data_IF_356964144680
#
_entry.id   IF_356964144680
#
_cell.length_a   1.000
_cell.length_b   1.000
_cell.length_c   1.000
_cell.angle_alpha   90.00
_cell.angle_beta   90.00
_cell.angle_gamma   90.00
#
_symmetry.space_group_name_H-M   'P 1'
#
loop_
_entity.id
_entity.type
_entity.pdbx_description
1 polymer ?
#
# COMPACT_ATOMS: atom_id res chain seq x y z
N UNK A 1 3.61 -37.28 38.67
CA UNK A 1 2.45 -36.44 38.27
C UNK A 1 1.47 -35.68 39.68
N UNK A 2 1.77 -36.03 40.80
CA UNK A 2 1.10 -35.61 42.30
C UNK A 2 1.59 -34.74 42.67
N UNK A 3 2.95 -34.09 42.34
CA UNK A 3 3.75 -32.76 42.74
C UNK A 3 3.01 -31.57 42.00
N UNK A 4 2.67 -31.97 40.36
CA UNK A 4 2.19 -30.92 40.17
C UNK A 4 0.70 -30.43 40.47
N UNK A 5 0.07 -31.61 40.85
CA UNK A 5 -1.36 -31.57 41.14
C UNK A 5 -1.66 -30.76 42.74
N UNK A 6 -0.35 -31.41 43.93
CA UNK A 6 -0.53 -30.35 44.85
C UNK A 6 -0.03 -29.19 44.85
N UNK A 7 0.77 -28.39 43.49
CA UNK A 7 1.37 -26.89 43.58
C UNK A 7 0.01 -26.83 43.16
N UNK A 8 -0.80 -27.41 41.90
CA UNK A 8 -1.72 -26.87 41.49
C UNK A 8 -3.18 -26.39 42.72
N UNK A 9 -3.37 -27.76 43.39
CA UNK A 9 -4.07 -27.45 44.64
C UNK A 9 -3.96 -26.36 45.32
N UNK A 10 -2.74 -26.69 46.03
CA UNK A 10 -1.86 -25.02 46.83
C UNK A 10 -2.57 -23.56 46.34
N UNK A 11 -2.22 -23.42 45.03
CA UNK A 11 -2.29 -22.19 44.22
C UNK A 11 -3.93 -21.89 44.55
N UNK A 12 -4.88 -22.82 43.77
CA UNK A 12 -5.96 -22.74 44.02
C UNK A 12 -6.75 -22.74 45.25
N UNK A 13 -6.31 -23.03 46.62
CA UNK A 13 -6.37 -22.58 47.83
C UNK A 13 -6.08 -21.36 47.92
N UNK A 14 -4.72 -20.93 47.98
CA UNK A 14 -4.52 -19.74 48.23
C UNK A 14 -5.08 -18.67 48.07
N UNK A 15 -5.49 -18.73 46.13
CA UNK A 15 -6.41 -17.77 45.57
C UNK A 15 -7.55 -18.06 46.27
N UNK A 16 -8.12 -18.85 46.43
CA UNK A 16 -9.37 -18.88 47.53
C UNK A 16 -9.63 -18.09 48.34
N UNK A 17 -8.73 -18.44 49.26
CA UNK A 17 -8.38 -17.46 50.75
C UNK A 17 -8.07 -16.08 50.69
N UNK A 18 -7.58 -15.76 49.20
CA UNK A 18 -7.48 -14.35 48.53
C UNK A 18 -8.48 -13.23 48.64
N UNK A 19 -9.50 -14.41 47.81
CA UNK A 19 -10.81 -13.85 47.28
C UNK A 19 -12.06 -13.65 48.21
N UNK A 20 -11.85 -14.86 49.02
CA UNK A 20 -13.19 -14.79 50.46
C UNK A 20 -13.49 -13.74 50.62
N UNK A 21 -12.40 -12.77 51.63
CA UNK A 21 -12.62 -11.63 52.07
C UNK A 21 -13.02 -10.67 51.12
N UNK A 22 -12.46 -10.56 49.78
CA UNK A 22 -12.65 -9.24 49.35
C UNK A 22 -14.18 -9.63 48.42
N UNK A 23 -14.44 -10.67 48.31
CA UNK A 23 -16.59 -10.85 47.99
C UNK A 23 -17.43 -10.97 49.01
N UNK A 24 -16.74 -11.14 50.10
CA UNK A 24 -17.73 -10.72 51.32
C UNK A 24 -17.63 -9.68 51.51
N UNK A 25 -16.41 -8.64 51.65
CA UNK A 25 -16.90 -7.10 51.71
C UNK A 25 -17.52 -6.68 50.54
N UNK A 26 -17.31 -6.65 49.41
CA UNK A 26 -17.91 -6.23 48.44
C UNK A 26 -19.61 -6.46 48.83
N UNK A 27 -19.71 -7.68 48.36
CA UNK A 27 -21.12 -8.30 49.31
C UNK A 27 -21.66 -6.92 49.97
N UNK A 28 -21.25 -7.04 51.60
CA UNK A 28 -21.15 -5.95 52.60
C UNK A 28 -21.66 -4.73 51.72
N UNK A 29 -20.74 -4.35 50.92
CA UNK A 29 -20.69 -2.97 50.68
C UNK A 29 -22.07 -2.95 49.16
N UNK A 30 -22.41 -3.51 48.95
CA UNK A 30 -23.27 -3.68 47.96
C UNK A 30 -24.75 -3.80 48.94
N UNK A 31 -25.01 -4.62 49.64
CA UNK A 31 -26.08 -4.67 50.71
C UNK A 31 -26.49 -3.46 51.35
N UNK A 32 -25.52 -2.37 51.74
CA UNK A 32 -25.21 -1.36 52.70
C UNK A 32 -25.66 -0.28 51.52
N UNK A 33 -24.88 -0.48 50.13
CA UNK A 33 -25.88 0.80 49.05
C UNK A 33 -27.02 0.34 48.30
N UNK A 34 -27.72 -0.91 48.60
CA UNK A 34 -28.88 -1.42 48.15
C UNK A 34 -30.04 -1.00 49.14
N UNK A 35 -29.57 -1.25 50.49
CA UNK A 35 -30.83 -1.01 51.21
C UNK A 35 -30.67 0.61 52.28
N UNK A 36 -29.45 0.68 52.43
CA UNK A 36 -29.34 2.16 53.54
C UNK A 36 -29.49 3.07 52.48
N UNK A 37 -28.86 3.19 51.22
CA UNK A 37 -28.38 4.41 50.39
C UNK A 37 -29.48 4.30 49.15
N UNK A 38 -30.11 3.51 49.28
CA UNK A 38 -31.34 2.94 48.65
C UNK A 38 -30.86 3.44 46.81
N UNK A 39 -29.66 3.10 46.33
CA UNK A 39 -29.25 3.25 45.33
C UNK A 39 -30.08 2.67 44.49
N UNK A 40 -30.29 3.22 43.57
CA UNK A 40 -31.32 2.25 42.50
C UNK A 40 -30.25 1.51 41.57
N UNK A 41 -30.49 0.18 41.16
CA UNK A 41 -29.36 -0.62 39.93
C UNK A 41 -29.37 -0.20 38.76
N UNK A 42 -28.43 -0.49 38.26
CA UNK A 42 -27.89 0.54 37.06
C UNK A 42 -28.79 -0.27 36.22
N UNK A 43 -29.57 0.79 34.85
CA UNK A 43 -30.44 0.02 34.00
C UNK A 43 -29.48 -1.06 32.87
N UNK A 44 -30.63 -1.78 32.82
CA UNK A 44 -29.90 -3.43 32.08
C UNK A 44 -29.30 -2.80 30.30
N UNK A 45 -28.36 -3.05 30.33
CA UNK A 45 -27.53 -2.56 28.84
C UNK A 45 -28.13 -3.47 27.75
N UNK A 46 -29.30 -2.40 27.27
CA UNK A 46 -29.66 -3.23 25.88
C UNK A 46 -28.63 -3.61 25.01
N UNK A 47 -28.47 -4.75 24.79
CA UNK A 47 -27.04 -5.70 24.13
C UNK A 47 -27.97 -6.06 23.29
N UNK A 48 -28.57 -5.76 21.76
CA UNK A 48 -28.05 -6.27 21.18
C UNK A 48 -28.03 -8.12 20.81
N UNK A 49 -29.10 -8.83 21.25
CA UNK A 49 -28.89 -10.34 21.25
C UNK A 49 -28.15 -10.71 19.82
N UNK A 50 -26.58 -10.80 19.46
CA UNK A 50 -26.40 -11.68 18.52
C UNK A 50 -26.08 -13.25 18.73
N UNK A 51 -26.93 -13.68 17.80
CA UNK A 51 -26.84 -15.19 18.28
C UNK A 51 -25.76 -15.26 17.62
N UNK A 52 -25.01 -16.34 18.74
CA UNK A 52 -23.63 -16.85 19.01
C UNK A 52 -23.95 -18.10 18.03
N UNK A 53 -23.29 -18.08 17.00
CA UNK A 53 -23.70 -19.78 16.02
C UNK A 53 -22.30 -20.12 17.02
N UNK A 54 -22.83 -21.76 17.34
CA UNK A 54 -21.51 -22.74 17.88
C UNK A 54 -20.44 -23.20 16.96
N UNK A 55 -19.23 -23.09 17.56
CA UNK A 55 -17.78 -23.11 16.86
C UNK A 55 -17.95 -24.19 15.36
N UNK A 56 -18.64 -25.32 15.94
CA UNK A 56 -18.47 -26.17 14.77
C UNK A 56 -19.54 -26.35 13.99
N UNK A 57 -20.69 -25.04 13.98
CA UNK A 57 -21.16 -24.77 13.04
C UNK A 57 -20.96 -23.75 11.96
N UNK A 58 -19.99 -22.98 13.20
CA UNK A 58 -19.42 -21.96 11.60
C UNK A 58 -18.36 -22.39 10.73
N UNK A 59 -17.62 -23.53 11.46
CA UNK A 59 -16.48 -24.50 10.54
C UNK A 59 -17.07 -25.41 9.69
N UNK A 60 -17.80 -26.03 9.84
CA UNK A 60 -18.44 -27.18 9.17
C UNK A 60 -19.89 -26.46 8.15
N UNK A 61 -20.36 -25.84 7.92
CA UNK A 61 -21.65 -25.36 7.60
C UNK A 61 -21.06 -23.92 7.02
N UNK A 62 -21.02 -22.82 7.82
CA UNK A 62 -21.10 -21.17 7.38
C UNK A 62 -19.73 -21.03 6.50
N UNK A 63 -18.28 -21.71 7.14
CA UNK A 63 -17.42 -21.77 6.12
C UNK A 63 -17.63 -22.12 4.82
N UNK A 64 -17.73 -23.68 5.08
CA UNK A 64 -17.85 -23.80 3.14
C UNK A 64 -18.98 -23.15 2.31
N UNK A 65 -20.30 -22.79 2.76
CA UNK A 65 -21.52 -22.09 2.31
C UNK A 65 -21.02 -21.22 1.63
N UNK A 66 -20.71 -20.42 2.58
CA UNK A 66 -19.42 -18.71 1.98
C UNK A 66 -18.53 -19.24 1.15
N UNK A 67 -17.15 -19.75 1.16
CA UNK A 67 -16.56 -20.24 0.33
C UNK A 67 -17.33 -20.56 -0.81
N UNK A 68 -18.19 -21.51 -1.15
CA UNK A 68 -18.60 -21.59 -2.22
C UNK A 68 -19.21 -20.85 -2.96
N UNK A 69 -20.43 -19.68 -2.00
CA UNK A 69 -20.83 -18.41 -2.65
C UNK A 69 -19.48 -17.68 -3.18
N UNK A 70 -18.79 -17.70 -2.22
CA UNK A 70 -17.51 -16.21 -2.77
C UNK A 70 -16.83 -17.06 -3.82
N UNK A 71 -16.75 -18.20 -4.47
CA UNK A 71 -16.31 -18.67 -5.42
C UNK A 71 -17.02 -18.46 -7.00
N UNK A 72 -18.40 -19.19 -6.34
CA UNK A 72 -19.41 -18.45 -7.93
C UNK A 72 -19.95 -17.23 -8.34
N UNK A 73 -19.50 -16.20 -7.26
CA UNK A 73 -19.90 -14.88 -7.06
C UNK A 73 -18.87 -13.72 -7.39
N UNK A 74 -17.75 -14.83 -7.43
CA UNK A 74 -16.52 -13.73 -7.79
C UNK A 74 -16.59 -13.70 -9.16
N UNK A 75 -16.56 -12.39 -9.70
CA UNK A 75 -15.33 -12.26 -11.29
C UNK A 75 -13.91 -12.61 -11.86
N UNK A 76 -14.24 -13.51 -12.38
CA UNK A 76 -12.86 -13.97 -12.78
C UNK A 76 -11.80 -13.08 -13.48
N UNK A 77 -12.28 -11.68 -14.15
CA UNK A 77 -11.92 -10.58 -14.60
C UNK A 77 -11.59 -9.52 -13.31
N UNK A 78 -12.14 -9.91 -12.37
CA UNK A 78 -11.82 -8.87 -10.96
C UNK A 78 -10.27 -9.05 -11.16
N UNK A 79 -9.87 -7.22 -10.42
CA UNK A 79 -8.54 -7.26 -10.27
C UNK A 79 -8.44 -7.50 -9.08
N UNK A 80 -7.21 -8.09 -9.02
CA UNK A 80 -6.24 -8.81 -7.20
C UNK A 80 -5.49 -8.22 -6.54
N UNK A 81 -4.80 -7.30 -7.77
CA UNK A 81 -3.50 -6.99 -7.00
C UNK A 81 -4.12 -5.49 -6.39
N UNK A 82 -3.08 -5.01 -5.47
CA UNK A 82 -3.62 -3.30 -4.63
C UNK A 82 -1.97 -3.11 -4.36
N UNK A 83 -2.07 -2.00 -3.44
CA UNK A 83 -1.00 -1.60 -2.91
C UNK A 83 0.20 -0.76 -3.76
N UNK A 84 1.33 -0.14 -2.87
CA UNK A 84 2.53 0.42 -3.45
C UNK A 84 3.58 -0.36 -3.46
N UNK A 85 4.02 -0.61 -4.72
CA UNK A 85 5.41 -1.51 -5.14
C UNK A 85 6.53 -0.35 -5.79
N UNK A 86 7.94 -1.00 -5.50
CA UNK A 86 8.07 -0.08 -5.40
C UNK A 86 10.14 -0.79 -6.24
N UNK A 87 10.08 -0.46 -6.94
CA UNK A 87 11.52 -0.66 -7.74
C UNK A 87 12.84 -0.34 -7.34
N UNK A 88 13.57 -0.67 -6.27
CA UNK A 88 14.93 0.16 -5.65
C UNK A 88 16.11 -0.43 -5.96
N UNK A 89 16.88 0.51 -6.60
CA UNK A 89 18.29 0.12 -7.15
C UNK A 89 19.11 1.18 -7.62
N UNK A 90 20.31 1.34 -7.82
CA UNK A 90 21.19 2.27 -8.73
C UNK A 90 21.04 2.32 -10.05
N UNK A 91 21.75 3.45 -10.70
CA UNK A 91 21.19 3.53 -12.02
C UNK A 91 21.70 2.47 -12.88
N UNK A 92 21.06 1.80 -14.27
CA UNK A 92 21.85 0.55 -14.39
C UNK A 92 21.21 -1.02 -13.74
N UNK A 93 20.70 -1.01 -12.64
CA UNK A 93 20.57 -1.97 -11.89
C UNK A 93 19.21 -3.06 -12.85
N UNK A 94 18.36 -1.94 -13.68
CA UNK A 94 17.38 -2.75 -14.34
C UNK A 94 16.20 -2.43 -13.75
N UNK A 95 16.20 -1.47 -13.40
CA UNK A 95 14.36 -1.23 -12.42
C UNK A 95 13.77 -1.00 -13.76
N UNK A 96 13.84 -0.63 -14.84
CA UNK A 96 12.64 0.28 -15.47
C UNK A 96 12.40 -1.16 -16.80
N UNK A 97 13.55 -2.03 -16.47
CA UNK A 97 13.50 -3.49 -17.37
C UNK A 97 12.31 -4.31 -16.42
N UNK A 98 12.47 -4.41 -15.11
CA UNK A 98 12.40 -5.35 -14.19
C UNK A 98 10.62 -4.61 -14.18
N UNK A 99 10.27 -3.25 -14.14
CA UNK A 99 8.97 -2.69 -14.09
C UNK A 99 8.59 -3.17 -15.53
N UNK A 100 8.62 -3.20 -16.37
CA UNK A 100 8.05 -3.31 -17.57
C UNK A 100 7.97 -5.06 -17.70
N UNK A 101 8.46 -5.72 -17.16
CA UNK A 101 8.21 -7.16 -17.64
C UNK A 101 7.15 -7.58 -16.14
N UNK A 102 7.43 -6.64 -15.13
CA UNK A 102 6.22 -6.92 -14.27
C UNK A 102 4.79 -6.20 -14.41
N UNK A 103 4.92 -5.18 -15.93
CA UNK A 103 3.36 -4.98 -16.08
C UNK A 103 3.20 -5.96 -17.17
N UNK A 104 4.14 -6.26 -18.01
CA UNK A 104 3.51 -7.25 -19.23
C UNK A 104 3.13 -8.85 -18.37
N UNK A 105 3.46 -9.00 -17.14
CA UNK A 105 2.67 -10.00 -16.25
C UNK A 105 1.59 -9.77 -16.11
N UNK A 106 1.34 -8.62 -14.88
CA UNK A 106 -0.01 -7.96 -14.80
C UNK A 106 -1.05 -7.90 -16.32
N UNK A 107 -0.56 -7.29 -17.37
CA UNK A 107 -1.64 -7.36 -18.18
C UNK A 107 -1.84 -8.81 -18.84
N UNK A 108 -0.99 -9.48 -18.43
CA UNK A 108 -0.90 -11.55 -19.17
C UNK A 108 -1.95 -11.69 -18.27
N UNK A 109 -2.26 -11.54 -16.78
CA UNK A 109 -3.24 -11.99 -15.92
C UNK A 109 -4.43 -10.97 -15.48
N UNK A 110 -4.24 -9.69 -16.09
CA UNK A 110 -5.44 -8.94 -15.92
C UNK A 110 -5.41 -8.24 -17.20
N UNK A 111 -5.87 -8.41 -18.40
CA UNK A 111 -6.26 -8.14 -19.79
C UNK A 111 -7.12 -6.91 -19.56
N UNK A 112 -7.95 -7.07 -18.82
CA UNK A 112 -8.73 -5.74 -18.87
C UNK A 112 -8.58 -4.85 -17.75
N UNK A 113 -6.91 -4.77 -17.45
CA UNK A 113 -6.75 -3.80 -16.35
C UNK A 113 -6.09 -2.04 -17.70
N UNK A 114 -6.14 -1.17 -17.01
CA UNK A 114 -5.84 0.09 -17.60
C UNK A 114 -4.18 0.26 -17.20
N UNK A 115 -3.64 0.52 -17.54
CA UNK A 115 -1.50 0.96 -17.52
C UNK A 115 -1.52 2.59 -17.72
N UNK A 116 -1.30 2.98 -16.56
CA UNK A 116 -0.87 4.45 -17.28
C UNK A 116 0.49 4.76 -16.59
N UNK A 117 1.19 5.22 -17.42
CA UNK A 117 2.53 5.77 -17.36
C UNK A 117 3.34 7.15 -17.32
N UNK A 118 4.12 7.58 -16.91
CA UNK A 118 5.06 8.89 -17.00
C UNK A 118 6.25 8.86 -17.82
N UNK A 119 6.47 7.42 -18.14
CA UNK A 119 7.61 7.50 -19.17
C UNK A 119 6.93 6.80 -20.57
N UNK A 120 7.72 6.86 -21.90
CA UNK A 120 7.04 5.95 -23.17
C UNK A 120 6.79 4.30 -22.61
N UNK A 121 6.03 3.67 -22.63
CA UNK A 121 5.43 2.17 -22.52
C UNK A 121 4.56 2.03 -23.99
N UNK A 122 4.94 1.27 -24.48
CA UNK A 122 4.67 0.66 -26.22
C UNK A 122 2.74 0.06 -25.44
N UNK A 123 2.37 -0.26 -24.26
CA UNK A 123 0.83 -0.92 -23.85
C UNK A 123 0.81 0.22 -22.96
N UNK A 124 0.90 1.52 -22.87
CA UNK A 124 0.28 2.28 -21.82
C UNK A 124 -1.32 2.43 -22.34
N UNK A 125 -2.18 2.49 -21.65
CA UNK A 125 -3.52 3.07 -22.03
C UNK A 125 -3.56 4.66 -21.64
N UNK A 126 -2.65 5.12 -20.83
CA UNK A 126 -2.98 6.58 -20.97
C UNK A 126 -1.35 7.31 -20.21
N UNK A 127 -1.11 8.68 -19.83
CA UNK A 127 0.04 9.21 -20.02
C UNK A 127 -0.71 9.61 -18.13
N UNK A 128 0.58 9.94 -17.27
CA UNK A 128 0.25 10.72 -16.07
C UNK A 128 1.52 11.56 -16.36
N UNK A 129 0.93 12.67 -16.15
CA UNK A 129 1.08 14.16 -16.33
C UNK A 129 1.05 15.23 -15.58
N UNK A 130 0.60 14.86 -14.16
CA UNK A 130 0.44 15.18 -13.10
C UNK A 130 0.07 14.56 -12.09
N UNK A 131 0.20 14.66 -10.62
CA UNK A 131 0.05 13.95 -9.27
C UNK A 131 -1.47 13.30 -9.51
N UNK A 132 -2.32 14.88 -9.51
CA UNK A 132 -3.36 14.56 -10.07
C UNK A 132 -4.36 13.31 -10.66
N UNK A 133 -3.59 12.77 -11.59
CA UNK A 133 -3.81 12.08 -12.48
C UNK A 133 -3.93 10.70 -11.76
N UNK A 134 -2.93 10.64 -10.99
CA UNK A 134 -3.07 9.05 -9.61
C UNK A 134 -3.82 9.05 -9.17
N UNK A 135 -5.09 10.49 -8.93
CA UNK A 135 -6.32 10.45 -7.93
C UNK A 135 -7.43 10.18 -8.70
N UNK A 136 -7.40 10.38 -10.16
CA UNK A 136 -8.21 10.68 -10.70
C UNK A 136 -8.45 9.04 -11.78
N UNK A 137 -7.35 8.91 -12.38
CA UNK A 137 -7.18 7.40 -12.58
C UNK A 137 -8.24 6.29 -12.39
N UNK A 138 -8.70 5.66 -12.71
CA UNK A 138 -10.27 4.53 -12.09
C UNK A 138 -10.79 3.96 -13.58
N UNK A 139 -10.40 2.19 -12.98
CA UNK A 139 -10.68 1.32 -14.48
C UNK A 139 -12.02 0.33 -13.68
N UNK A 140 -12.51 1.24 -12.27
CA UNK A 140 -13.37 0.23 -11.35
C UNK A 140 -13.08 -1.11 -11.28
N UNK A 141 -13.56 -2.07 -11.65
CA UNK A 141 -13.67 -3.97 -11.25
C UNK A 141 -12.52 -4.23 -11.83
N UNK A 142 -12.40 -3.24 -12.73
CA UNK A 142 -11.05 -4.15 -13.58
C UNK A 142 -9.07 -3.85 -13.36
N UNK A 143 -9.72 -2.72 -12.50
CA UNK A 143 -8.21 -2.45 -12.07
C UNK A 143 -7.40 -1.01 -12.80
N UNK A 144 -6.59 -0.62 -11.83
CA UNK A 144 -5.64 0.73 -13.10
C UNK A 144 -4.67 0.36 -11.86
N UNK A 145 -3.47 0.15 -12.87
CA UNK A 145 -2.08 0.00 -12.84
C UNK A 145 -1.49 2.04 -13.11
N UNK A 146 -1.09 2.42 -11.70
CA UNK A 146 -0.49 3.37 -11.86
C UNK A 146 1.01 3.70 -12.08
N UNK A 147 2.21 4.08 -12.99
CA UNK A 147 3.67 3.06 -12.73
C UNK A 147 4.32 5.26 -13.10
N UNK A 148 5.25 5.38 -12.06
CA UNK A 148 6.31 6.39 -12.04
C UNK A 148 7.78 5.78 -11.70
N UNK A 149 8.16 6.38 -12.88
CA UNK A 149 9.59 6.71 -13.03
C UNK A 149 10.52 7.53 -12.57
N UNK A 150 11.39 7.03 -11.66
CA UNK A 150 11.95 7.98 -10.88
C UNK A 150 11.02 8.96 -9.92
N UNK A 151 10.04 8.03 -8.88
CA UNK A 151 9.20 8.51 -8.51
C UNK A 151 10.07 10.02 -7.31
N UNK A 152 11.10 9.63 -6.51
CA UNK A 152 11.71 10.53 -6.13
C UNK A 152 11.64 12.24 -6.32
N UNK A 153 11.56 12.07 -7.93
CA UNK A 153 11.27 13.42 -8.52
C UNK A 153 10.30 14.10 -8.05
N UNK A 154 8.83 13.49 -8.35
CA UNK A 154 7.85 13.84 -8.30
C UNK A 154 7.66 14.41 -6.52
N UNK A 155 7.78 13.26 -5.63
CA UNK A 155 7.33 12.92 -4.65
C UNK A 155 9.21 13.15 -3.41
N UNK A 156 9.84 14.27 -3.59
CA UNK A 156 10.92 14.02 -2.55
C UNK A 156 11.04 14.21 -1.06
N UNK A 157 11.90 13.43 -0.82
CA UNK A 157 11.47 13.38 0.91
C UNK A 157 11.86 14.79 1.52
N UNK A 158 12.36 15.87 0.70
CA UNK A 158 12.76 17.22 0.98
C UNK A 158 11.42 18.30 1.11
N UNK A 159 10.06 17.31 0.50
CA UNK A 159 8.80 18.07 0.21
C UNK A 159 7.84 17.38 1.18
N UNK A 160 8.00 16.64 1.67
CA UNK A 160 7.07 15.80 2.66
C UNK A 160 6.00 15.99 3.56
N UNK A 161 6.50 17.41 4.09
CA UNK A 161 5.30 18.31 4.61
C UNK A 161 4.25 19.00 3.77
N UNK A 162 4.63 18.94 2.45
CA UNK A 162 3.87 19.64 1.31
C UNK A 162 3.41 18.65 0.98
N UNK A 163 3.22 17.12 1.15
CA UNK A 163 2.48 16.21 0.23
C UNK A 163 1.23 15.78 0.29
N UNK A 164 0.33 16.11 -0.49
CA UNK A 164 -1.23 16.29 -0.70
C UNK A 164 -1.92 15.46 0.22
N UNK A 165 -2.68 15.91 0.45
CA UNK A 165 -3.57 15.04 1.47
C UNK A 165 -4.79 14.39 0.75
N UNK A 166 -5.01 14.64 -0.49
CA UNK A 166 -5.61 13.80 -1.95
C UNK A 166 -4.79 12.63 -1.59
N UNK A 167 -3.28 12.87 -2.27
CA UNK A 167 -2.70 11.34 -2.74
C UNK A 167 -2.32 10.48 -0.93
N UNK A 168 -2.82 11.29 -0.09
CA UNK A 168 -2.52 10.21 1.34
C UNK A 168 -3.72 9.29 1.16
N UNK A 169 -4.70 10.19 1.17
CA UNK A 169 -6.32 9.40 0.81
C UNK A 169 -6.00 8.21 0.07
N UNK A 170 -5.78 8.71 -1.25
CA UNK A 170 -5.49 7.56 -2.68
C UNK A 170 -4.88 6.77 -2.39
N UNK A 171 -3.46 6.41 -1.93
CA UNK A 171 -2.64 5.52 -1.43
C UNK A 171 -3.04 4.42 -0.66
N UNK A 172 -3.60 4.77 0.72
CA UNK A 172 -4.01 4.38 1.99
C UNK A 172 -5.71 3.67 1.53
N UNK A 173 -5.84 4.17 0.25
CA UNK A 173 -7.25 3.42 -0.61
C UNK A 173 -7.44 1.91 -1.60
N UNK A 174 -5.90 2.08 -2.02
CA UNK A 174 -5.52 1.20 -3.08
C UNK A 174 -6.50 0.37 -3.42
N UNK A 175 -7.08 -0.57 -2.45
CA UNK A 175 -7.48 -1.97 -2.32
C UNK A 175 -8.52 -1.90 -2.09
N UNK A 176 -9.52 -0.97 -2.16
CA UNK A 176 -10.78 -0.23 -2.05
C UNK A 176 -10.98 0.36 -3.71
N UNK A 177 -10.32 0.66 -4.66
CA UNK A 177 -10.35 1.09 -6.18
C UNK A 177 -9.84 0.13 -6.86
N UNK A 178 -9.07 -1.18 -6.17
CA UNK A 178 -8.88 -2.11 -7.07
C UNK A 178 -7.20 -1.21 -7.98
N UNK A 179 -6.42 -0.93 -7.56
CA UNK A 179 -5.58 0.15 -7.86
C UNK A 179 -4.49 -0.23 -7.09
N UNK A 180 -3.26 -0.59 -8.22
CA UNK A 180 -1.90 -0.44 -8.25
C UNK A 180 -1.19 0.29 -7.96
N UNK A 181 0.35 1.11 -7.19
CA UNK A 181 0.67 2.16 -7.85
C UNK A 181 2.00 1.33 -8.06
N UNK A 182 2.88 1.55 -9.04
CA UNK A 182 4.64 1.23 -9.00
C UNK A 182 5.93 2.66 -9.33
N UNK A 183 6.34 2.28 -8.41
CA UNK A 183 6.98 3.54 -8.51
C UNK A 183 8.71 2.77 -8.95
N UNK A 184 9.58 3.48 -9.58
CA UNK A 184 11.20 3.29 -9.32
C UNK A 184 11.58 4.52 -8.85
N UNK A 185 12.61 4.16 -7.85
CA UNK A 185 14.16 5.14 -7.31
C UNK A 185 15.33 4.19 -7.08
N UNK A 186 15.88 5.61 -7.05
CA UNK A 186 17.62 5.01 -6.96
C UNK A 186 17.41 4.59 -5.34
N UNK A 187 17.04 5.55 -4.57
CA UNK A 187 17.26 5.29 -2.65
C UNK A 187 16.04 5.41 -2.49
N UNK A 188 15.44 4.56 -1.69
CA UNK A 188 14.17 4.54 -0.51
C UNK A 188 13.94 5.25 -0.01
N UNK A 189 15.16 6.20 0.85
CA UNK A 189 15.31 7.19 1.42
C UNK A 189 15.01 8.95 0.82
N UNK A 190 15.34 8.85 -0.84
CA UNK A 190 14.71 9.66 -1.45
C UNK A 190 13.20 10.18 -1.38
N UNK A 191 12.17 9.24 -1.23
CA UNK A 191 11.08 9.51 -1.19
C UNK A 191 10.55 10.24 -0.15
N UNK A 192 9.31 10.63 -0.41
CA UNK A 192 8.45 11.98 0.69
C UNK A 192 8.50 10.56 2.20
N UNK A 193 7.87 11.18 3.22
CA UNK A 193 7.40 10.15 4.22
C UNK A 193 6.11 9.15 4.13
N UNK A 194 5.75 9.97 3.43
CA UNK A 194 3.93 9.21 3.54
C UNK A 194 3.77 7.81 2.47
N UNK A 195 5.00 8.23 1.22
CA UNK A 195 4.68 7.27 0.36
C UNK A 195 6.01 5.81 1.32
N UNK A 196 6.94 6.30 1.92
CA UNK A 196 7.70 5.60 2.55
C UNK A 196 6.81 4.68 3.18
N UNK A 197 6.43 5.15 4.31
CA UNK A 197 5.04 4.40 4.71
C UNK A 197 4.67 3.50 4.47
N UNK A 198 3.55 3.53 3.40
CA UNK A 198 2.47 2.73 2.58
C UNK A 198 2.92 1.58 2.28
N UNK A 199 4.84 1.67 1.75
CA UNK A 199 5.22 0.96 0.58
C UNK A 199 4.97 -0.66 1.29
N UNK A 200 4.44 -1.36 0.06
CA UNK A 200 3.79 -2.93 0.31
C UNK A 200 4.97 -4.18 0.24
N UNK A 201 5.53 -3.29 -0.90
CA UNK A 201 6.44 -4.65 -1.58
C UNK A 201 7.73 -3.47 -2.17
N UNK A 202 8.86 -4.12 -2.12
CA UNK A 202 10.31 -3.35 -2.80
C UNK A 202 10.92 -4.22 -3.38
N UNK A 203 11.36 -4.19 -4.85
CA UNK A 203 11.49 -4.76 -5.40
C UNK A 203 13.08 -4.72 -5.85
N UNK A 204 14.41 -5.17 -5.58
CA UNK A 204 15.62 -5.47 -5.65
C UNK A 204 16.23 -5.57 -7.34
N UNK A 205 16.02 -5.34 -8.12
CA UNK A 205 16.89 -5.97 -9.42
C UNK A 205 18.19 -5.80 -9.79
N UNK A 206 18.42 -6.78 -10.15
CA UNK A 206 19.83 -6.59 -10.54
C UNK A 206 20.51 -7.21 -11.75
N UNK A 207 21.30 -6.48 -12.92
CA UNK A 207 21.14 -7.19 -14.31
C UNK A 207 22.55 -7.49 -14.31
N UNK A 208 23.04 -8.51 -14.52
CA UNK A 208 24.20 -9.44 -15.13
C UNK A 208 23.84 -9.70 -16.70
N UNK A 209 25.36 -8.95 -17.06
CA UNK A 209 25.34 -9.15 -18.88
C UNK A 209 24.42 -8.14 -19.49
N UNK A 210 23.82 -7.70 -18.93
CA UNK A 210 23.02 -6.83 -19.72
C UNK A 210 21.76 -7.20 -19.97
N UNK A 211 21.49 -8.44 -19.94
CA UNK A 211 20.46 -9.23 -20.13
C UNK A 211 19.83 -10.61 -19.81
N UNK A 212 20.40 -10.90 -18.88
CA UNK A 212 19.40 -11.08 -17.20
C UNK A 212 19.30 -10.65 -15.95
N UNK A 213 17.83 -10.79 -15.61
CA UNK A 213 17.79 -9.67 -14.38
C UNK A 213 17.64 -10.71 -13.37
N UNK A 214 18.10 -10.95 -11.95
CA UNK A 214 17.45 -11.36 -11.37
C UNK A 214 16.54 -10.13 -9.81
N UNK A 215 15.78 -10.54 -9.90
CA UNK A 215 14.91 -10.04 -8.57
C UNK A 215 14.75 -10.06 -7.38
N UNK A 216 15.08 -9.76 -6.42
CA UNK A 216 14.58 -10.08 -4.78
C UNK A 216 13.27 -9.17 -4.62
N UNK A 217 12.21 -9.81 -4.03
CA UNK A 217 11.15 -9.17 -3.46
C UNK A 217 11.14 -9.29 -1.97
N UNK A 218 10.82 -7.99 -1.21
CA UNK A 218 11.13 -7.69 -0.22
C UNK A 218 10.00 -7.36 0.43
N UNK A 219 9.55 -7.40 1.58
CA UNK A 219 8.40 -7.04 2.36
C UNK A 219 8.83 -5.66 3.59
N UNK A 220 9.11 -4.29 3.28
CA UNK A 220 9.29 -3.97 4.41
C UNK A 220 8.67 -3.68 5.91
N UNK A 221 9.93 -4.04 6.60
CA UNK A 221 8.74 -3.26 8.18
C UNK A 221 9.40 -1.85 8.40
N UNK A 222 8.67 -0.58 8.52
CA UNK A 222 9.34 0.69 8.50
C UNK A 222 8.47 0.96 10.08
N UNK A 223 9.53 1.80 10.31
CA UNK A 223 9.32 1.99 11.61
C UNK A 223 8.53 3.70 11.58
N UNK A 224 8.21 4.22 12.77
CA UNK A 224 7.12 5.38 12.21
C UNK A 224 7.97 6.84 11.69
N UNK A 225 9.03 6.49 11.93
CA UNK A 225 10.27 7.77 11.05
C UNK A 225 10.11 7.74 9.52
N UNK A 226 9.50 6.72 8.89
CA UNK A 226 9.56 6.24 7.63
C UNK A 226 10.78 5.29 7.21
N UNK A 227 11.49 4.88 7.66
CA UNK A 227 13.13 4.23 7.62
C UNK A 227 12.43 2.58 7.96
N UNK A 228 13.28 2.09 6.94
CA UNK A 228 12.95 0.48 7.10
C UNK A 228 14.10 -0.03 8.06
N UNK A 229 13.71 -0.92 9.43
CA UNK A 229 14.11 -1.29 10.25
C UNK A 229 14.30 -2.93 10.12
N UNK A 230 13.66 -3.46 9.30
CA UNK A 230 13.91 -5.22 8.55
C UNK A 230 13.30 -5.04 7.13
N UNK A 231 14.14 -5.60 6.58
CA UNK A 231 13.47 -6.53 5.11
C UNK A 231 13.71 -8.05 5.28
N UNK A 232 12.22 -8.34 5.28
CA UNK A 232 11.84 -9.31 4.94
C UNK A 232 11.32 -10.11 3.55
N UNK A 233 12.90 -11.08 3.15
CA UNK A 233 12.38 -11.41 1.58
C UNK A 233 11.60 -12.76 1.69
N UNK A 234 10.80 -12.16 0.57
CA UNK A 234 9.60 -12.79 0.23
C UNK A 234 10.10 -14.16 -0.77
N UNK A 235 10.54 -13.80 -1.99
CA UNK A 235 10.65 -14.86 -2.78
C UNK A 235 11.70 -13.64 -3.74
N UNK A 236 12.77 -14.31 -4.62
CA UNK A 236 13.15 -14.28 -5.72
C UNK A 236 13.13 -14.92 -7.05
N UNK A 237 13.72 -14.38 -7.81
CA UNK A 237 12.64 -14.68 -9.76
C UNK A 237 13.93 -14.02 -10.16
N UNK A 238 14.16 -14.73 -11.77
CA UNK A 238 14.36 -14.29 -13.00
C UNK A 238 14.46 -14.27 -13.77
N UNK A 239 14.28 -13.04 -15.02
CA UNK A 239 13.91 -13.43 -16.56
C UNK A 239 14.74 -12.78 -17.07
N UNK A 240 15.11 -13.08 -18.47
CA UNK A 240 16.42 -13.11 -19.76
C UNK A 240 15.29 -11.81 -20.49
N UNK A 241 16.29 -11.08 -20.92
CA UNK A 241 15.24 -9.94 -21.54
C UNK A 241 15.31 -10.39 -22.90
N UNK A 242 14.05 -10.13 -23.37
CA UNK A 242 13.58 -10.76 -24.63
C UNK A 242 13.25 -9.40 -25.94
N UNK A 243 13.38 -9.36 -26.50
CA UNK A 243 13.26 -8.45 -27.54
C UNK A 243 11.83 -7.62 -27.49
N UNK A 244 10.80 -8.39 -26.97
CA UNK A 244 10.04 -7.51 -26.69
C UNK A 244 9.56 -6.71 -25.47
N UNK A 245 10.61 -6.82 -24.90
CA UNK A 245 10.38 -6.24 -23.54
C UNK A 245 11.33 -5.21 -23.43
N UNK A 246 12.41 -5.22 -24.25
CA UNK A 246 13.70 -4.29 -24.75
C UNK A 246 12.81 -2.79 -25.82
N UNK A 247 11.94 -3.66 -26.34
CA UNK A 247 11.25 -2.74 -27.84
C UNK A 247 10.23 -2.04 -27.33
N UNK A 248 9.51 -2.73 -25.80
CA UNK A 248 8.48 -1.89 -25.35
C UNK A 248 8.65 -0.54 -24.74
N UNK A 249 9.99 0.03 -24.47
CA UNK A 249 9.95 1.09 -23.88
C UNK A 249 11.48 1.87 -24.09
N UNK A 250 11.13 3.36 -24.18
CA UNK A 250 12.65 4.01 -24.87
C UNK A 250 13.48 4.08 -22.93
N UNK A 251 14.52 3.62 -23.82
CA UNK A 251 15.62 4.05 -22.39
C UNK A 251 16.30 5.12 -22.35
N UNK A 252 16.46 5.92 -23.40
CA UNK A 252 17.31 7.14 -23.54
C UNK A 252 16.09 8.49 -23.63
N UNK A 253 14.64 7.97 -23.68
CA UNK A 253 14.10 9.25 -23.26
C UNK A 253 14.06 9.88 -22.10
N UNK A 254 14.72 11.31 -22.09
CA UNK A 254 15.23 12.21 -20.40
C UNK A 254 13.14 12.32 -20.23
N UNK A 255 13.56 11.69 -18.96
CA UNK A 255 11.87 12.24 -17.95
C UNK A 255 12.04 13.92 -17.97
N UNK A 256 11.54 14.40 -18.54
CA UNK A 256 11.58 16.13 -17.95
C UNK A 256 10.82 16.43 -16.62
N UNK A 257 11.91 17.17 -15.46
CA UNK A 257 11.39 17.22 -14.54
C UNK A 257 10.28 18.26 -14.51
N UNK A 258 8.85 17.42 -14.03
CA UNK A 258 7.81 18.03 -14.21
C UNK A 258 7.23 17.89 -12.23
N UNK A 259 8.03 18.38 -11.72
CA UNK A 259 8.28 18.30 -10.44
C UNK A 259 8.01 19.82 -9.81
N UNK A 260 7.98 20.73 -10.59
CA UNK A 260 7.65 22.62 -10.06
C UNK A 260 6.30 22.65 -10.60
N UNK A 261 5.01 21.83 -10.90
CA UNK A 261 3.60 21.85 -11.00
C UNK A 261 3.35 20.69 -10.09
N UNK A 262 3.79 20.22 -8.85
CA UNK A 262 3.47 19.12 -8.45
C UNK A 262 2.76 19.48 -7.06
N UNK A 263 3.02 21.10 -6.70
CA UNK A 263 3.13 21.48 -5.47
C UNK A 263 2.49 22.73 -5.62
N UNK A 264 2.41 23.45 -6.73
CA UNK A 264 1.96 24.79 -6.72
C UNK A 264 0.92 25.02 -7.91
N UNK A 265 -0.10 25.23 -7.24
CA UNK A 265 -1.29 25.53 -8.09
C UNK A 265 -1.23 26.40 -8.74
N UNK A 266 -0.19 27.60 -8.79
CA UNK A 266 -0.73 28.85 -9.45
C UNK A 266 0.22 29.05 -10.86
N UNK A 267 1.34 27.99 -11.04
CA UNK A 267 1.76 28.01 -12.62
C UNK A 267 1.19 27.44 -14.05
N UNK A 268 0.12 28.32 -14.40
CA UNK A 268 -0.93 27.90 -15.04
C UNK A 268 0.03 28.36 -16.53
N UNK A 269 1.08 29.09 -16.52
CA UNK A 269 1.32 30.03 -17.57
C UNK A 269 2.76 30.38 -18.02
N UNK A 270 3.69 29.06 -17.35
CA UNK A 270 5.01 28.91 -17.48
C UNK A 270 5.83 28.60 -19.07
N UNK A 271 4.94 28.00 -19.79
CA UNK A 271 5.04 27.48 -20.85
C UNK A 271 4.73 28.37 -22.45
N UNK A 272 3.72 29.68 -21.83
CA UNK A 272 3.42 30.86 -22.76
C UNK A 272 4.56 31.74 -22.14
N UNK A 273 5.45 31.55 -21.54
CA UNK A 273 6.55 32.75 -20.89
C UNK A 273 7.61 32.46 -21.57
N UNK A 274 8.03 30.91 -21.64
CA UNK A 274 8.88 30.41 -22.90
C UNK A 274 8.92 30.75 -24.18
N UNK A 275 7.84 30.80 -24.73
CA UNK A 275 7.61 31.24 -25.86
C UNK A 275 7.73 32.47 -26.40
N UNK A 276 7.40 33.15 -25.18
CA UNK A 276 7.53 34.85 -25.45
C UNK A 276 8.95 35.11 -25.60
N UNK A 277 9.44 35.00 -24.25
CA UNK A 277 11.35 35.31 -24.11
C UNK A 277 12.23 35.19 -25.72
N UNK A 278 11.49 33.42 -26.43
CA UNK A 278 12.25 33.40 -27.72
C UNK A 278 11.88 33.84 -28.84
N UNK A 279 11.17 34.47 -28.80
CA UNK A 279 10.75 35.12 -29.63
C UNK A 279 11.18 36.70 -30.22
N UNK A 280 11.05 37.46 -28.83
CA UNK A 280 11.87 38.87 -28.76
C UNK A 280 13.20 38.52 -29.03
N UNK A 281 14.12 37.73 -28.32
CA UNK A 281 15.75 37.40 -28.33
C UNK A 281 15.93 37.44 -30.07
N UNK A 282 14.47 36.87 -30.67
CA UNK A 282 14.87 36.68 -32.23
C UNK A 282 14.89 37.47 -33.01
N UNK A 283 13.94 38.87 -32.26
CA UNK A 283 13.55 40.17 -32.79
C UNK A 283 14.56 40.88 -32.25
N UNK A 284 15.70 40.66 -31.68
CA UNK A 284 16.88 41.54 -31.16
C UNK A 284 17.89 41.07 -32.07
N UNK A 285 17.85 40.33 -32.95
CA UNK A 285 18.90 39.43 -33.43
C UNK A 285 19.04 39.87 -35.49
N UNK A 286 18.05 40.60 -35.73
CA UNK A 286 17.36 41.14 -36.50
C UNK A 286 17.13 42.16 -36.90
N UNK A 287 17.74 43.57 -35.99
CA UNK A 287 18.03 44.71 -36.35
C UNK A 287 19.66 45.10 -36.08
#
# INVERSE_FOLDING_TARGET
MDWIINIITFILVVLGLCLLPFISTAAIFFLYLRFVKKIPMPPKKIVKQVKKRGFLRRIFFDFPRRFVLDLMTRDPNEFGMYGYHLFVGEQGSGKTVATVEFLKRIKNEYPLCKIATNFEYAEEDSKINSWHDLVFNNNGVYGQVDVIDEIQNWFSCNQSKDFPPEMIQEITQQRKQRKIMIGTTQRFERMAKPLREQCNFIYYPTTIAGCLTIVKVCKPVIDPDGQIVKLQTLRRYFFVHSDEIRNSFDTYHKIKKQAEDGFNLDNRDSSVVFKAEFSETQKKRKK
#
